data_IF_591608043424
#
_entry.id   IF_591608043424
#
_cell.length_a   1.000
_cell.length_b   1.000
_cell.length_c   1.000
_cell.angle_alpha   90.00
_cell.angle_beta   90.00
_cell.angle_gamma   90.00
#
_symmetry.space_group_name_H-M   'P 1'
#
loop_
_entity.id
_entity.type
_entity.pdbx_description
1 polymer ?
#
# COMPACT_ATOMS: atom_id res chain seq x y z
N UNK A 1 13.47 43.23 -22.53
CA UNK A 1 12.46 41.97 -21.69
C UNK A 1 12.94 40.63 -21.46
N UNK A 2 13.43 40.22 -20.56
CA UNK A 2 14.13 39.10 -19.82
C UNK A 2 13.54 38.04 -19.33
N UNK A 3 13.00 37.33 -19.67
CA UNK A 3 12.05 36.27 -18.91
C UNK A 3 13.26 35.28 -18.49
N UNK A 4 12.33 35.27 -16.56
CA UNK A 4 13.98 35.20 -15.60
C UNK A 4 12.49 33.59 -15.71
N UNK A 5 12.87 32.07 -16.11
CA UNK A 5 12.59 31.21 -15.41
C UNK A 5 12.95 30.55 -14.16
N UNK A 6 12.57 30.94 -12.67
CA UNK A 6 12.92 30.57 -11.53
C UNK A 6 12.36 28.60 -11.33
N UNK A 7 13.11 27.99 -11.59
CA UNK A 7 12.83 26.45 -11.36
C UNK A 7 12.99 26.17 -10.21
N UNK A 8 11.75 26.12 -9.80
CA UNK A 8 11.81 25.27 -8.29
C UNK A 8 12.35 24.48 -8.15
N UNK A 9 13.83 24.29 -7.79
CA UNK A 9 14.22 22.66 -7.22
C UNK A 9 14.01 22.16 -6.37
N UNK A 10 12.91 21.13 -6.44
CA UNK A 10 12.09 20.17 -5.12
C UNK A 10 13.44 19.66 -4.59
N UNK A 11 13.31 20.19 -3.16
CA UNK A 11 13.62 19.75 -1.86
C UNK A 11 13.61 18.84 -1.88
N UNK A 12 14.60 17.36 -2.36
CA UNK A 12 14.51 15.73 -1.48
C UNK A 12 14.37 16.68 -0.06
N UNK A 13 13.67 15.95 0.70
CA UNK A 13 13.53 15.86 1.95
C UNK A 13 14.20 14.60 2.32
N UNK A 14 15.80 14.28 2.51
CA UNK A 14 16.54 13.49 3.07
C UNK A 14 15.53 12.92 4.10
N UNK A 15 15.16 12.10 4.68
CA UNK A 15 14.45 11.96 5.74
C UNK A 15 15.45 10.97 6.55
N UNK A 16 16.17 11.74 7.27
CA UNK A 16 16.95 11.11 8.63
C UNK A 16 16.24 9.62 8.79
N UNK A 17 16.35 8.44 8.20
CA UNK A 17 16.18 6.93 8.63
C UNK A 17 17.30 6.66 10.01
N UNK A 18 16.26 6.98 11.09
CA UNK A 18 16.66 6.63 12.41
C UNK A 18 16.38 5.10 12.21
N UNK A 19 17.27 3.94 12.42
CA UNK A 19 16.97 2.67 12.22
C UNK A 19 15.61 2.20 13.57
N UNK A 20 14.39 2.05 12.89
CA UNK A 20 13.60 1.90 14.13
C UNK A 20 14.08 0.27 14.71
N UNK A 21 13.96 0.07 15.80
CA UNK A 21 14.18 -1.51 16.19
C UNK A 21 12.98 -2.17 16.28
N UNK A 22 13.40 -3.94 16.04
CA UNK A 22 12.18 -4.39 16.26
C UNK A 22 11.03 -4.70 17.25
N UNK A 23 11.50 -3.87 18.40
CA UNK A 23 10.41 -3.68 19.03
C UNK A 23 9.87 -2.57 18.91
N UNK A 24 10.31 -1.18 18.56
CA UNK A 24 9.09 -0.23 17.79
C UNK A 24 8.38 -0.64 16.40
N UNK A 25 9.12 -1.82 15.78
CA UNK A 25 7.71 -1.96 14.00
C UNK A 25 6.96 -2.99 14.61
N UNK A 26 7.25 -3.96 15.96
CA UNK A 26 6.27 -4.71 16.62
C UNK A 26 4.69 -3.81 16.86
N UNK A 27 5.34 -2.55 17.78
CA UNK A 27 4.39 -1.58 19.10
C UNK A 27 4.10 -1.09 17.45
N UNK A 28 4.21 -0.43 16.70
CA UNK A 28 3.43 0.52 15.25
C UNK A 28 2.44 -0.61 14.57
N UNK A 29 3.05 -1.70 13.95
CA UNK A 29 1.77 -3.08 14.02
C UNK A 29 0.68 -3.19 14.82
N UNK A 30 1.29 -3.15 16.00
CA UNK A 30 -0.09 -3.48 16.92
C UNK A 30 -0.86 -2.54 16.92
N UNK A 31 -0.42 -1.06 16.86
CA UNK A 31 -1.27 0.12 16.83
C UNK A 31 -2.02 0.24 15.43
N UNK A 32 -1.36 0.07 14.58
CA UNK A 32 -1.84 0.05 12.80
C UNK A 32 -3.03 -1.40 13.02
N UNK A 33 -3.23 -2.65 13.43
CA UNK A 33 -4.31 -3.79 14.18
C UNK A 33 -5.33 -2.97 14.89
N UNK A 34 -5.32 -2.60 15.82
CA UNK A 34 -6.65 -1.88 16.60
C UNK A 34 -7.13 -1.00 15.97
N UNK A 35 -6.41 0.25 15.03
CA UNK A 35 -6.82 1.01 14.28
C UNK A 35 -7.65 0.20 13.01
N UNK A 36 -7.37 -0.80 11.98
CA UNK A 36 -7.83 -1.69 11.68
C UNK A 36 -8.96 -2.25 11.72
N UNK A 37 -8.59 -2.93 13.03
CA UNK A 37 -10.07 -3.48 13.66
C UNK A 37 -11.66 -2.82 13.81
N UNK A 38 -10.87 -1.57 14.50
CA UNK A 38 -11.77 -0.64 15.42
C UNK A 38 -12.45 0.02 13.86
N UNK A 39 -12.28 0.43 13.10
CA UNK A 39 -12.20 1.18 12.29
C UNK A 39 -12.59 0.85 10.46
N UNK A 40 -12.24 -0.53 9.97
CA UNK A 40 -12.65 -0.93 9.15
C UNK A 40 -13.51 -2.30 9.18
N UNK A 41 -14.86 -2.51 8.15
CA UNK A 41 -15.49 -3.39 8.55
C UNK A 41 -14.29 -3.95 7.20
N UNK A 42 -14.55 -5.58 7.82
CA UNK A 42 -14.23 -6.77 7.03
C UNK A 42 -14.57 -7.14 5.78
N UNK A 43 -13.60 -7.69 5.09
CA UNK A 43 -14.11 -7.96 3.63
C UNK A 43 -14.62 -8.99 3.63
N UNK A 44 -15.82 -9.60 2.68
CA UNK A 44 -16.71 -10.94 2.81
C UNK A 44 -15.84 -11.75 2.54
N UNK A 45 -15.11 -11.68 1.44
CA UNK A 45 -14.36 -12.68 0.91
C UNK A 45 -12.76 -12.95 1.08
N UNK A 46 -12.58 -11.88 1.96
CA UNK A 46 -10.90 -11.61 2.89
C UNK A 46 -11.16 -11.26 4.21
N UNK A 47 -11.93 -11.73 5.42
CA UNK A 47 -11.76 -10.95 6.23
C UNK A 47 -10.49 -10.10 6.79
N UNK A 48 -10.03 -11.29 6.86
CA UNK A 48 -8.61 -11.03 7.49
C UNK A 48 -6.94 -10.05 6.68
N UNK A 49 -7.70 -9.58 5.39
CA UNK A 49 -7.16 -8.89 4.75
C UNK A 49 -6.61 -7.68 5.45
N UNK A 50 -7.27 -6.64 6.36
CA UNK A 50 -6.86 -5.39 6.49
C UNK A 50 -6.18 -5.67 7.97
N UNK A 51 -5.94 -6.99 8.65
CA UNK A 51 -5.58 -7.57 10.23
C UNK A 51 -4.50 -8.58 9.40
N UNK A 52 -4.01 -9.32 8.60
CA UNK A 52 -3.13 -10.26 8.97
C UNK A 52 -1.53 -8.95 8.99
N UNK A 53 -0.57 -9.79 9.51
CA UNK A 53 0.62 -9.53 9.79
C UNK A 53 1.09 -9.07 8.92
N UNK A 54 1.68 -9.85 7.22
CA UNK A 54 1.98 -9.42 5.89
C UNK A 54 1.48 -7.85 5.46
N UNK A 55 -0.17 -7.85 5.38
CA UNK A 55 -0.42 -6.25 4.96
C UNK A 55 -0.17 -5.30 5.67
N UNK A 56 -0.25 -5.65 7.22
CA UNK A 56 0.18 -4.24 7.85
C UNK A 56 1.58 -4.13 7.51
N UNK A 57 2.33 -5.15 7.99
CA UNK A 57 3.75 -5.08 7.50
C UNK A 57 4.03 -4.17 5.92
N UNK A 58 3.57 -4.51 5.12
CA UNK A 58 3.80 -3.63 3.41
C UNK A 58 2.88 -2.51 3.43
N UNK A 59 2.02 -2.48 4.38
CA UNK A 59 1.39 -0.81 4.46
C UNK A 59 2.49 0.09 5.18
N UNK A 60 3.15 -0.51 6.56
CA UNK A 60 3.87 0.57 7.37
C UNK A 60 5.30 0.61 6.73
N UNK A 61 5.78 -0.52 5.86
CA UNK A 61 6.81 -0.20 5.12
C UNK A 61 6.54 1.06 3.84
N UNK A 62 5.73 0.87 3.18
CA UNK A 62 5.28 1.79 2.53
C UNK A 62 4.79 3.21 2.78
N UNK A 63 4.59 3.43 3.43
CA UNK A 63 4.69 4.71 4.70
C UNK A 63 5.74 5.26 5.57
N UNK A 64 6.99 4.76 5.51
CA UNK A 64 7.67 4.77 6.53
C UNK A 64 7.44 4.77 7.53
N UNK A 65 6.49 3.95 7.94
CA UNK A 65 6.38 3.45 9.65
C UNK A 65 5.66 4.51 9.83
N UNK A 66 4.72 5.35 9.18
CA UNK A 66 4.15 6.43 9.69
C UNK A 66 2.42 5.79 10.02
N UNK A 67 2.34 5.60 11.00
CA UNK A 67 0.88 4.79 11.33
C UNK A 67 -0.25 5.46 10.82
N UNK A 68 -0.43 6.72 10.93
CA UNK A 68 -1.88 7.17 10.39
C UNK A 68 -2.01 7.50 8.70
N UNK A 69 -0.57 7.64 7.82
CA UNK A 69 -0.67 7.94 6.87
C UNK A 69 -0.73 6.01 6.31
N UNK A 70 -0.45 4.93 6.78
CA UNK A 70 -0.46 3.72 6.55
C UNK A 70 -1.32 3.14 6.44
N UNK A 71 -2.28 3.61 7.51
CA UNK A 71 -4.50 3.49 8.46
C UNK A 71 -4.98 4.13 6.88
N UNK A 72 -4.75 5.35 6.36
CA UNK A 72 -5.47 6.04 5.68
C UNK A 72 -5.16 4.97 3.99
N UNK A 73 -4.16 4.63 4.23
CA UNK A 73 -3.84 3.80 2.56
C UNK A 73 -4.37 2.70 2.44
N UNK A 74 -4.45 1.90 3.82
CA UNK A 74 -5.08 0.18 4.16
C UNK A 74 -6.57 0.66 3.84
N UNK A 75 -7.03 1.36 4.90
CA UNK A 75 -9.26 2.10 4.59
C UNK A 75 -9.25 2.07 2.96
N UNK A 76 -8.23 3.26 2.25
CA UNK A 76 -8.86 3.28 0.88
C UNK A 76 -8.24 2.10 0.24
N UNK A 77 -7.87 1.03 0.17
CA UNK A 77 -7.09 -0.19 -0.47
C UNK A 77 -8.46 -1.45 0.06
N UNK A 78 -8.97 -1.11 1.01
CA UNK A 78 -10.02 -2.04 1.48
C UNK A 78 -11.58 -1.61 0.83
N UNK A 79 -11.60 -0.37 0.87
CA UNK A 79 -12.90 0.02 -0.37
C UNK A 79 -12.70 -0.55 -1.67
N UNK A 80 -11.74 -0.20 -1.87
CA UNK A 80 -11.00 -0.50 -3.99
C UNK A 80 -11.19 -1.95 -3.89
N UNK A 81 -10.98 -2.64 -2.67
CA UNK A 81 -11.38 -4.07 -2.86
C UNK A 81 -12.76 -4.68 -3.04
N UNK A 82 -13.47 -3.91 -2.18
CA UNK A 82 -14.89 -4.15 -1.94
C UNK A 82 -15.49 -3.66 -3.42
N UNK A 83 -15.01 -2.56 -3.86
CA UNK A 83 -16.10 -2.15 -5.33
C UNK A 83 -14.97 -2.96 -6.30
N UNK A 84 -13.95 -3.20 -6.51
CA UNK A 84 -13.29 -4.41 -7.91
C UNK A 84 -12.78 -5.11 -8.10
N UNK A 85 -13.47 -5.52 -6.26
CA UNK A 85 -13.20 -7.24 -6.03
C UNK A 85 -11.70 -7.98 -6.63
N UNK A 86 -10.98 -7.54 -6.65
CA UNK A 86 -9.72 -7.93 -7.64
C UNK A 86 -9.86 -9.58 -7.39
N UNK A 87 -10.05 -10.42 -6.30
CA UNK A 87 -10.13 -11.78 -6.58
C UNK A 87 -11.08 -12.39 -7.73
N UNK A 88 -12.13 -11.78 -8.60
CA UNK A 88 -12.74 -12.26 -9.41
C UNK A 88 -12.85 -12.03 -10.76
N UNK A 89 -11.35 -11.20 -11.13
CA UNK A 89 -11.24 -10.54 -12.29
C UNK A 89 -10.66 -11.75 -12.87
N UNK A 90 -11.44 -12.24 -14.08
CA UNK A 90 -10.99 -13.06 -14.85
C UNK A 90 -9.89 -12.54 -16.28
N UNK A 91 -8.08 -12.57 -15.72
CA UNK A 91 -7.65 -11.61 -16.81
C UNK A 91 -7.50 -12.40 -17.58
N UNK A 92 -7.41 -12.02 -18.91
CA UNK A 92 -7.39 -12.80 -20.49
C UNK A 92 -6.09 -13.21 -20.61
N UNK A 93 -5.40 -12.51 -20.45
CA UNK A 93 -3.77 -12.82 -20.36
C UNK A 93 -3.14 -14.36 -19.67
N UNK A 94 -3.97 -14.02 -18.02
CA UNK A 94 -3.45 -15.14 -17.32
C UNK A 94 -4.33 -16.35 -18.09
N UNK A 95 -4.99 -16.59 -18.82
CA UNK A 95 -5.36 -18.25 -19.44
C UNK A 95 -5.20 -18.38 -20.74
N UNK A 96 -4.91 -17.12 -21.45
CA UNK A 96 -4.33 -17.31 -22.96
C UNK A 96 -2.17 -17.46 -22.77
N UNK A 97 -2.17 -16.57 -21.94
CA UNK A 97 -0.51 -16.71 -21.81
C UNK A 97 -0.48 -16.82 -19.84
N UNK A 98 -0.42 -18.12 -19.63
CA UNK A 98 0.25 -18.82 -18.03
C UNK A 98 1.90 -18.03 -18.14
N UNK A 99 1.99 -17.18 -16.90
CA UNK A 99 3.29 -16.67 -16.66
C UNK A 99 3.59 -14.95 -17.43
N UNK A 100 2.90 -14.72 -18.16
CA UNK A 100 2.59 -13.39 -18.51
C UNK A 100 2.89 -12.58 -17.51
N UNK A 101 2.24 -12.49 -16.31
CA UNK A 101 2.15 -11.95 -14.74
C UNK A 101 3.66 -11.83 -14.11
N UNK A 102 4.59 -12.97 -14.20
CA UNK A 102 5.53 -13.21 -13.74
C UNK A 102 6.68 -12.93 -14.27
N UNK A 103 6.68 -12.38 -15.90
CA UNK A 103 7.37 -12.24 -16.29
C UNK A 103 8.13 -10.63 -16.21
N UNK A 104 7.02 -10.16 -15.08
CA UNK A 104 7.18 -8.77 -14.98
C UNK A 104 6.36 -8.71 -13.23
N UNK A 105 7.45 -9.54 -12.54
CA UNK A 105 6.66 -9.74 -11.27
C UNK A 105 6.87 -7.97 -10.21
N UNK A 106 7.30 -7.19 -10.68
CA UNK A 106 7.10 -6.02 -10.13
C UNK A 106 5.38 -5.06 -10.04
N UNK A 107 5.03 -5.08 -11.72
CA UNK A 107 4.97 -4.13 -11.81
C UNK A 107 2.48 -4.75 -12.16
N UNK A 108 2.92 -5.78 -12.46
CA UNK A 108 1.11 -5.99 -13.18
C UNK A 108 -0.05 -6.24 -12.02
N UNK A 109 0.36 -7.27 -10.53
CA UNK A 109 -0.89 -6.86 -9.37
C UNK A 109 -0.33 -5.77 -8.91
N UNK A 110 1.20 -4.86 -8.36
CA UNK A 110 1.19 -3.71 -7.88
C UNK A 110 0.78 -2.62 -8.31
N UNK A 111 0.14 -2.27 -9.56
CA UNK A 111 0.13 -0.88 -10.39
C UNK A 111 -1.82 -1.24 -10.47
N UNK A 112 -2.29 -1.67 -10.03
CA UNK A 112 -3.53 -2.12 -10.15
C UNK A 112 -3.75 -1.24 -8.39
N UNK A 113 -2.74 -1.88 -7.16
CA UNK A 113 -2.65 -1.28 -6.26
C UNK A 113 -2.32 0.40 -5.21
N UNK A 114 -1.83 1.44 -6.65
CA UNK A 114 -0.93 2.23 -5.86
C UNK A 114 -0.67 3.38 -7.23
N UNK A 115 -2.09 3.65 -8.11
CA UNK A 115 -1.79 4.58 -9.01
C UNK A 115 -2.47 5.64 -8.57
N UNK A 116 -3.54 6.02 -7.95
CA UNK A 116 -3.88 7.34 -7.50
C UNK A 116 -3.90 8.08 -6.36
N UNK A 117 -3.04 8.03 -5.83
CA UNK A 117 -3.24 9.65 -4.67
C UNK A 117 -1.62 10.07 -3.95
#
# INVERSE_FOLDING_TARGET
MNKKNSSKTSSLRKSSKSELTPEQIMNLKTELYQLAQSNITPLPNEPDFATCDDTLTRFLVARNYVVEDAFKQLKTAVEWRRQYQPLTIQCKWCHETPGFHSVVSYYCCLFMYFTTF
#
